data_IF_163911361313
#
_entry.id   IF_163911361313
#
_cell.length_a   1.000
_cell.length_b   1.000
_cell.length_c   1.000
_cell.angle_alpha   90.00
_cell.angle_beta   90.00
_cell.angle_gamma   90.00
#
_symmetry.space_group_name_H-M   'P 1'
#
loop_
_entity.id
_entity.type
_entity.pdbx_description
1 polymer ?
#
# COMPACT_ATOMS: atom_id res chain seq x y z
N UNK A 1 38.84 38.08 11.43
CA UNK A 1 40.36 37.74 10.60
C UNK A 1 39.71 36.74 9.59
N UNK A 2 39.79 37.10 8.10
CA UNK A 2 40.04 37.01 6.93
C UNK A 2 40.11 35.77 6.73
N UNK A 3 39.56 35.41 6.20
CA UNK A 3 39.41 33.98 5.41
C UNK A 3 39.76 34.74 3.39
N UNK A 4 41.11 35.06 3.43
CA UNK A 4 41.62 35.14 1.77
C UNK A 4 43.19 34.70 2.00
N UNK A 5 43.39 33.97 1.14
CA UNK A 5 44.97 33.40 0.10
C UNK A 5 45.09 32.04 0.51
N UNK A 6 45.01 30.87 -0.56
CA UNK A 6 45.27 30.02 -1.03
C UNK A 6 44.88 30.33 -2.85
N UNK A 7 45.11 31.11 -3.72
CA UNK A 7 45.19 30.83 -5.04
C UNK A 7 46.08 31.14 -5.57
N UNK A 8 47.12 30.52 -6.06
CA UNK A 8 48.52 30.87 -7.24
C UNK A 8 48.88 29.56 -7.58
N UNK A 9 48.76 29.21 -8.93
CA UNK A 9 49.64 28.37 -10.03
C UNK A 9 49.80 27.23 -9.90
N UNK A 10 49.37 26.94 -10.65
CA UNK A 10 49.53 25.73 -12.01
C UNK A 10 49.67 26.67 -13.46
N UNK A 11 50.28 26.93 -14.09
CA UNK A 11 50.74 27.54 -15.79
C UNK A 11 50.49 26.14 -16.71
N UNK A 12 49.34 26.96 -17.10
CA UNK A 12 49.41 25.79 -18.78
C UNK A 12 50.56 25.93 -19.48
N UNK A 13 51.25 24.95 -19.88
CA UNK A 13 52.06 24.94 -21.09
C UNK A 13 51.35 24.26 -22.06
N UNK A 14 51.18 24.69 -22.90
CA UNK A 14 50.27 23.96 -24.83
C UNK A 14 51.58 23.67 -25.19
N UNK A 15 51.79 22.26 -25.11
CA UNK A 15 52.76 22.24 -26.69
C UNK A 15 51.84 20.72 -27.83
N UNK A 16 51.55 21.76 -28.91
CA UNK A 16 50.84 20.60 -29.57
C UNK A 16 51.95 19.13 -29.96
N UNK A 17 50.99 17.96 -29.76
CA UNK A 17 51.15 16.77 -30.75
C UNK A 17 50.53 15.90 -30.95
N UNK A 18 50.03 16.10 -32.35
CA UNK A 18 49.61 15.28 -33.11
C UNK A 18 50.47 14.07 -33.12
N UNK A 19 49.67 13.45 -32.57
CA UNK A 19 50.14 11.49 -32.73
C UNK A 19 49.64 10.35 -31.37
N UNK A 20 48.93 9.72 -31.71
CA UNK A 20 48.64 8.51 -31.27
C UNK A 20 47.84 8.35 -30.04
N UNK A 21 45.85 9.14 -30.37
CA UNK A 21 44.69 8.91 -29.99
C UNK A 21 44.71 7.30 -30.15
N UNK A 22 45.31 6.51 -31.42
CA UNK A 22 45.44 5.22 -31.23
C UNK A 22 45.93 3.94 -30.31
N UNK A 23 47.00 4.56 -29.86
CA UNK A 23 47.61 3.69 -28.34
C UNK A 23 47.49 4.12 -27.44
N UNK A 24 46.76 5.06 -26.68
CA UNK A 24 45.84 5.49 -25.55
C UNK A 24 44.64 4.74 -25.66
N UNK A 25 44.32 4.58 -26.21
CA UNK A 25 42.41 3.65 -26.59
C UNK A 25 43.23 2.24 -26.64
N UNK A 26 44.19 1.69 -26.89
CA UNK A 26 44.55 0.31 -26.58
C UNK A 26 45.16 -0.01 -25.65
N UNK A 27 46.03 1.26 -24.65
CA UNK A 27 46.44 0.68 -23.22
C UNK A 27 45.76 0.34 -22.38
N UNK A 28 44.62 2.03 -22.42
CA UNK A 28 43.65 1.71 -21.69
C UNK A 28 42.54 0.44 -21.44
N UNK A 29 42.41 -0.25 -22.92
CA UNK A 29 41.26 -1.68 -22.93
C UNK A 29 42.09 -2.21 -22.63
N UNK A 30 43.42 -2.42 -22.68
CA UNK A 30 44.11 -3.07 -22.03
C UNK A 30 44.44 -3.15 -20.31
N UNK A 31 44.19 -2.16 -19.49
CA UNK A 31 44.30 -2.17 -18.57
C UNK A 31 43.01 -2.39 -17.80
N UNK A 32 41.52 -2.19 -18.90
CA UNK A 32 40.44 -2.77 -18.36
C UNK A 32 40.05 -4.20 -18.47
N UNK A 33 40.79 -4.54 -19.32
CA UNK A 33 40.99 -6.43 -19.09
C UNK A 33 41.54 -6.86 -18.38
N UNK A 34 42.84 -6.19 -18.07
CA UNK A 34 43.34 -6.44 -16.42
C UNK A 34 42.81 -6.34 -15.06
N UNK A 35 42.47 -5.49 -15.25
CA UNK A 35 41.18 -5.07 -13.79
C UNK A 35 40.14 -5.77 -13.93
N UNK A 36 40.13 -6.18 -14.89
CA UNK A 36 38.36 -7.22 -15.25
C UNK A 36 38.69 -8.60 -15.21
N UNK A 37 40.04 -8.97 -15.64
CA UNK A 37 40.50 -10.11 -14.75
C UNK A 37 41.13 -10.23 -13.80
N UNK A 38 41.73 -9.62 -13.19
CA UNK A 38 41.82 -9.27 -11.47
C UNK A 38 40.68 -9.61 -10.55
N UNK A 39 39.64 -9.06 -11.03
CA UNK A 39 38.08 -9.17 -10.42
C UNK A 39 37.80 -10.39 -10.38
N UNK A 40 37.96 -11.30 -11.50
CA UNK A 40 38.12 -12.51 -11.56
C UNK A 40 39.13 -13.95 -10.98
N UNK A 41 40.04 -13.27 -10.35
CA UNK A 41 40.71 -14.36 -9.24
C UNK A 41 40.60 -13.82 -7.95
N UNK A 42 39.11 -13.37 -7.78
CA UNK A 42 38.74 -14.02 -6.34
C UNK A 42 39.22 -15.69 -5.81
N UNK A 43 40.40 -16.16 -5.60
CA UNK A 43 40.69 -17.20 -4.97
C UNK A 43 39.45 -17.79 -4.44
N UNK A 44 38.58 -18.59 -4.38
CA UNK A 44 37.58 -19.37 -3.83
C UNK A 44 38.80 -20.19 -2.78
N UNK A 45 39.17 -19.81 -2.04
CA UNK A 45 39.60 -20.80 -0.84
C UNK A 45 38.22 -21.44 -0.98
N UNK A 46 38.99 -22.95 -1.41
CA UNK A 46 37.98 -23.98 -0.69
C UNK A 46 37.81 -24.00 0.54
N UNK A 47 36.41 -23.71 0.72
CA UNK A 47 35.67 -23.98 2.29
C UNK A 47 35.81 -25.67 2.01
N UNK A 48 36.77 -25.87 3.21
CA UNK A 48 36.91 -27.16 3.43
C UNK A 48 35.19 -27.44 4.16
N UNK A 49 34.88 -28.37 3.32
CA UNK A 49 33.33 -28.29 3.70
C UNK A 49 33.95 -29.99 5.20
N UNK A 50 33.67 -29.18 6.07
CA UNK A 50 33.79 -30.24 7.44
C UNK A 50 33.06 -31.49 6.79
N UNK A 51 33.73 -32.64 7.50
CA UNK A 51 32.92 -34.07 6.52
C UNK A 51 31.27 -33.76 7.46
N UNK A 52 30.57 -34.05 6.75
CA UNK A 52 28.99 -34.57 7.33
C UNK A 52 29.34 -35.22 8.29
N UNK A 53 28.23 -34.84 9.72
CA UNK A 53 28.14 -36.17 10.71
C UNK A 53 27.62 -36.75 10.59
N UNK A 54 28.45 -38.00 11.29
CA UNK A 54 27.76 -39.64 10.99
C UNK A 54 26.89 -39.98 11.92
N UNK A 55 25.99 -40.25 11.71
CA UNK A 55 24.28 -40.76 11.61
C UNK A 55 24.65 -41.75 12.42
N UNK A 56 24.62 -42.32 14.02
CA UNK A 56 25.23 -43.32 14.90
C UNK A 56 23.47 -43.76 15.16
N UNK A 57 23.93 -45.26 16.01
CA UNK A 57 22.13 -45.76 16.67
C UNK A 57 22.08 -44.71 17.75
N UNK A 58 22.97 -44.36 18.35
CA UNK A 58 23.37 -43.17 19.70
C UNK A 58 22.55 -42.38 19.57
N UNK A 59 22.82 -41.65 17.76
CA UNK A 59 21.30 -40.66 17.68
C UNK A 59 20.25 -40.51 17.39
N UNK A 60 20.33 -41.92 17.10
CA UNK A 60 18.69 -42.45 16.94
C UNK A 60 17.54 -43.09 17.58
N UNK A 61 18.28 -43.46 18.81
CA UNK A 61 17.54 -43.27 20.13
C UNK A 61 17.47 -42.52 21.11
N UNK A 62 18.86 -41.29 20.78
CA UNK A 62 18.62 -40.02 21.30
C UNK A 62 17.51 -39.53 20.82
N UNK A 63 17.02 -39.01 19.50
CA UNK A 63 15.90 -38.49 18.61
C UNK A 63 14.82 -38.96 19.30
N UNK A 64 14.63 -40.32 19.92
CA UNK A 64 13.75 -40.80 19.94
C UNK A 64 13.09 -40.59 21.58
N UNK A 65 14.34 -40.75 22.25
CA UNK A 65 13.88 -39.88 23.85
C UNK A 65 13.77 -38.63 23.94
N UNK A 66 14.30 -37.65 23.52
CA UNK A 66 13.79 -35.97 23.66
C UNK A 66 12.84 -36.15 22.64
N UNK A 67 12.35 -36.58 21.92
CA UNK A 67 10.87 -36.22 21.65
C UNK A 67 9.57 -36.62 22.31
N UNK A 68 9.98 -38.14 22.39
CA UNK A 68 8.90 -38.18 23.92
C UNK A 68 8.91 -37.78 24.90
N UNK A 69 9.74 -37.34 25.60
CA UNK A 69 10.03 -35.98 26.56
C UNK A 69 9.10 -34.66 26.30
N UNK A 70 9.50 -34.48 25.00
CA UNK A 70 8.82 -32.98 24.44
C UNK A 70 7.78 -32.88 24.63
N UNK A 71 6.83 -34.29 23.76
CA UNK A 71 5.54 -34.65 23.62
C UNK A 71 4.94 -34.65 24.90
N UNK A 72 5.46 -35.18 25.95
CA UNK A 72 4.79 -34.85 27.53
C UNK A 72 5.88 -33.93 28.13
N UNK A 73 5.59 -32.37 27.39
CA UNK A 73 6.47 -31.46 28.48
C UNK A 73 7.35 -31.56 29.38
N UNK A 74 8.11 -32.69 29.17
CA UNK A 74 8.93 -32.93 29.95
C UNK A 74 10.50 -32.38 29.59
N UNK A 75 10.65 -30.55 29.68
CA UNK A 75 11.60 -30.38 28.69
C UNK A 75 12.77 -30.24 29.38
N UNK A 76 13.54 -30.13 30.71
CA UNK A 76 14.05 -30.87 31.23
C UNK A 76 14.92 -32.23 31.10
N UNK A 77 13.94 -32.96 31.22
CA UNK A 77 14.18 -34.76 30.87
C UNK A 77 14.64 -34.77 29.71
N UNK A 78 14.52 -33.93 28.45
CA UNK A 78 14.83 -33.69 26.82
C UNK A 78 15.81 -32.86 26.97
N UNK A 79 16.39 -32.24 27.37
CA UNK A 79 17.66 -31.22 27.10
C UNK A 79 19.08 -32.51 27.13
N UNK A 80 19.07 -33.12 28.13
CA UNK A 80 20.69 -33.91 27.63
C UNK A 80 20.48 -35.34 26.36
N UNK A 81 19.30 -35.86 26.30
CA UNK A 81 19.32 -36.54 24.75
C UNK A 81 19.42 -35.56 23.86
N UNK A 82 18.63 -34.56 23.72
CA UNK A 82 18.41 -33.65 22.87
C UNK A 82 20.17 -32.92 22.87
N UNK A 83 20.74 -32.53 23.36
CA UNK A 83 22.14 -31.78 23.16
C UNK A 83 23.23 -32.95 22.91
N UNK A 84 23.42 -34.07 22.98
CA UNK A 84 23.72 -35.08 22.89
C UNK A 84 23.62 -35.39 20.96
N UNK A 85 22.23 -35.46 20.54
CA UNK A 85 22.25 -35.38 19.16
C UNK A 85 22.73 -33.93 18.45
N UNK A 86 22.00 -32.60 18.98
CA UNK A 86 22.36 -31.26 18.63
C UNK A 86 24.07 -31.44 18.46
N UNK A 87 24.66 -31.94 19.35
CA UNK A 87 25.89 -31.53 19.06
C UNK A 87 26.83 -32.42 18.29
N UNK A 88 26.85 -34.10 18.18
CA UNK A 88 27.31 -34.90 17.59
C UNK A 88 27.19 -35.09 16.27
N UNK A 89 25.27 -35.02 15.68
CA UNK A 89 24.41 -35.61 14.80
C UNK A 89 23.27 -34.90 14.08
N UNK A 90 23.74 -33.13 14.40
CA UNK A 90 22.95 -32.21 14.07
C UNK A 90 21.85 -32.53 12.45
N UNK A 91 22.21 -33.44 11.36
CA UNK A 91 22.01 -33.90 10.34
C UNK A 91 20.50 -34.81 10.64
N UNK A 92 20.83 -35.61 11.63
CA UNK A 92 19.96 -37.01 11.84
C UNK A 92 18.53 -36.34 11.42
N UNK A 93 18.06 -35.25 12.37
CA UNK A 93 16.81 -35.49 11.65
C UNK A 93 16.45 -33.60 11.59
N UNK A 94 15.26 -33.36 11.47
CA UNK A 94 14.62 -31.69 11.73
C UNK A 94 14.41 -31.49 12.71
N UNK A 95 13.46 -32.61 13.53
CA UNK A 95 13.24 -32.43 14.75
C UNK A 95 13.78 -31.81 16.00
N UNK A 96 15.08 -32.15 15.44
CA UNK A 96 16.53 -31.55 16.53
C UNK A 96 16.10 -29.99 16.78
N UNK A 97 15.89 -29.61 15.89
CA UNK A 97 15.22 -27.91 15.55
C UNK A 97 14.12 -27.47 15.90
N UNK A 98 13.46 -28.16 15.80
CA UNK A 98 11.66 -27.76 16.11
C UNK A 98 11.70 -27.87 17.59
N UNK A 99 12.26 -29.78 18.14
CA UNK A 99 12.06 -29.94 19.62
C UNK A 99 12.65 -29.11 20.46
N UNK A 100 14.12 -28.94 20.17
CA UNK A 100 15.40 -28.09 20.38
C UNK A 100 14.59 -26.46 20.76
N UNK A 101 13.92 -25.94 19.93
CA UNK A 101 13.47 -24.25 20.32
C UNK A 101 12.38 -24.45 21.62
N UNK A 102 11.77 -25.42 21.60
CA UNK A 102 10.52 -25.36 22.57
C UNK A 102 11.65 -25.95 24.45
N UNK A 103 12.60 -26.85 23.89
CA UNK A 103 13.37 -26.72 24.98
C UNK A 103 14.08 -25.83 25.75
N UNK A 104 14.59 -25.17 24.44
CA UNK A 104 15.30 -24.15 25.17
C UNK A 104 14.37 -23.42 25.81
N UNK A 105 13.01 -22.82 24.97
CA UNK A 105 12.39 -21.72 25.52
C UNK A 105 12.21 -21.93 26.65
N UNK A 106 11.52 -23.40 26.98
CA UNK A 106 11.18 -23.85 28.51
C UNK A 106 12.33 -23.97 29.62
N UNK A 107 13.42 -24.06 29.25
CA UNK A 107 15.09 -23.96 30.16
C UNK A 107 14.96 -22.22 30.30
N UNK A 108 15.08 -21.33 29.12
CA UNK A 108 15.33 -19.93 29.30
C UNK A 108 14.01 -19.62 29.99
N UNK A 109 12.45 -19.44 30.20
CA UNK A 109 11.58 -19.33 31.32
C UNK A 109 11.73 -19.81 32.86
N UNK A 110 12.71 -20.77 32.75
CA UNK A 110 12.86 -21.15 33.75
C UNK A 110 13.91 -20.88 34.69
N UNK A 111 14.70 -20.97 34.31
CA UNK A 111 15.80 -20.00 35.07
C UNK A 111 15.56 -18.91 35.48
N UNK A 112 16.47 -18.55 36.49
CA UNK A 112 16.55 -16.66 36.85
C UNK A 112 18.16 -16.63 36.76
N UNK A 113 18.80 -17.16 36.63
CA UNK A 113 20.51 -16.69 36.16
C UNK A 113 20.36 -16.23 34.88
N UNK A 114 20.98 -15.11 34.63
CA UNK A 114 20.92 -14.44 33.43
C UNK A 114 21.96 -14.43 32.81
N UNK A 115 23.28 -14.79 33.07
CA UNK A 115 23.98 -15.77 31.92
C UNK A 115 23.76 -17.34 31.58
N UNK A 116 23.33 -18.15 32.58
CA UNK A 116 22.60 -18.86 31.47
C UNK A 116 20.92 -18.77 30.72
N UNK A 117 20.69 -17.41 30.90
CA UNK A 117 19.04 -16.95 29.77
C UNK A 117 20.48 -16.35 28.60
N UNK A 118 21.55 -15.88 29.35
CA UNK A 118 22.45 -14.99 27.38
C UNK A 118 22.55 -16.30 26.59
N UNK A 119 23.24 -17.31 27.64
CA UNK A 119 23.53 -18.69 26.95
C UNK A 119 22.45 -19.65 25.80
N UNK A 120 20.93 -19.47 26.65
CA UNK A 120 20.08 -19.99 26.18
C UNK A 120 19.41 -19.13 24.89
N UNK A 121 19.47 -18.04 25.06
CA UNK A 121 19.22 -17.10 24.24
C UNK A 121 20.23 -16.91 22.96
N UNK A 122 21.53 -17.19 22.92
CA UNK A 122 22.74 -17.54 21.91
C UNK A 122 21.83 -18.62 21.13
N UNK A 123 22.25 -20.02 22.07
CA UNK A 123 21.46 -20.91 21.93
C UNK A 123 20.53 -21.23 20.31
N UNK A 124 19.80 -20.49 20.96
CA UNK A 124 18.30 -20.22 20.53
C UNK A 124 18.22 -19.70 18.87
N UNK A 125 19.15 -18.78 18.79
CA UNK A 125 20.00 -18.71 17.29
C UNK A 125 20.23 -18.74 16.57
N UNK A 126 21.77 -19.67 17.31
CA UNK A 126 22.77 -20.45 16.51
C UNK A 126 21.92 -21.82 16.35
N UNK A 127 21.08 -22.35 16.63
CA UNK A 127 20.24 -23.31 16.28
C UNK A 127 19.45 -23.16 15.24
N UNK A 128 18.77 -22.15 14.77
CA UNK A 128 18.50 -21.90 13.32
C UNK A 128 19.81 -21.64 11.90
N UNK A 129 20.92 -21.37 12.34
CA UNK A 129 22.01 -21.29 11.55
C UNK A 129 22.18 -22.46 11.36
N UNK A 130 22.43 -23.35 12.30
CA UNK A 130 22.94 -24.79 12.47
C UNK A 130 21.44 -25.63 11.32
N UNK A 131 20.59 -25.29 11.54
CA UNK A 131 19.16 -25.94 10.54
C UNK A 131 19.58 -25.26 9.44
N UNK A 132 19.73 -24.15 9.03
CA UNK A 132 20.23 -23.84 7.64
C UNK A 132 20.74 -24.48 6.91
N UNK A 133 22.21 -25.01 7.63
CA UNK A 133 23.42 -25.42 7.35
C UNK A 133 23.04 -26.87 6.35
N UNK A 134 21.95 -27.37 7.54
CA UNK A 134 21.89 -29.17 7.40
C UNK A 134 20.19 -29.54 6.71
N UNK A 135 19.15 -28.30 7.01
CA UNK A 135 17.61 -28.41 6.54
C UNK A 135 17.32 -27.31 5.61
N UNK A 136 18.34 -26.63 5.33
CA UNK A 136 17.97 -24.97 4.45
C UNK A 136 17.51 -25.41 2.86
N UNK A 137 17.72 -26.78 2.66
CA UNK A 137 17.12 -26.76 1.34
C UNK A 137 15.99 -27.56 1.29
N UNK A 138 15.19 -28.18 2.44
CA UNK A 138 13.91 -28.66 2.46
C UNK A 138 12.71 -27.88 1.62
N UNK A 139 12.33 -28.51 0.87
CA UNK A 139 11.28 -27.98 -0.29
C UNK A 139 9.57 -27.23 0.65
N UNK A 140 9.59 -27.69 1.53
CA UNK A 140 8.56 -27.33 2.96
C UNK A 140 9.20 -26.11 3.59
N UNK A 141 9.82 -26.48 3.88
CA UNK A 141 10.91 -25.33 5.30
C UNK A 141 12.49 -24.86 4.53
N UNK A 142 12.06 -24.22 3.79
CA UNK A 142 13.73 -23.79 3.38
C UNK A 142 14.51 -22.56 4.25
N UNK A 143 15.37 -22.35 3.57
CA UNK A 143 16.25 -21.38 4.47
C UNK A 143 15.50 -19.84 4.47
N UNK A 144 14.59 -19.27 3.50
CA UNK A 144 13.78 -18.61 3.60
C UNK A 144 12.78 -18.43 5.11
N UNK A 145 12.02 -19.67 4.88
CA UNK A 145 11.42 -20.36 6.18
C UNK A 145 12.19 -19.85 7.30
N UNK A 146 13.42 -20.45 7.43
CA UNK A 146 14.17 -20.85 8.51
C UNK A 146 14.52 -19.69 9.22
N UNK A 147 14.94 -18.68 8.63
CA UNK A 147 15.23 -16.70 8.77
C UNK A 147 14.22 -16.43 9.28
N UNK A 148 12.60 -16.53 9.13
CA UNK A 148 11.59 -15.88 9.86
C UNK A 148 11.64 -16.41 11.29
N UNK A 149 11.93 -18.24 11.57
CA UNK A 149 11.86 -18.48 13.06
C UNK A 149 13.24 -18.05 13.88
N UNK A 150 14.21 -17.61 13.06
CA UNK A 150 15.92 -17.22 13.38
C UNK A 150 15.10 -15.66 13.80
N UNK A 151 14.42 -14.79 12.89
CA UNK A 151 13.79 -13.51 13.51
C UNK A 151 13.27 -13.74 14.67
N UNK A 152 12.17 -14.75 14.52
CA UNK A 152 10.95 -14.42 16.08
C UNK A 152 12.39 -14.85 17.16
N UNK A 153 13.12 -15.63 17.44
CA UNK A 153 13.87 -16.27 18.03
C UNK A 153 14.71 -14.59 18.73
N UNK A 154 14.93 -13.90 17.76
CA UNK A 154 15.64 -12.66 18.02
C UNK A 154 14.33 -11.85 19.12
N UNK A 155 13.68 -11.79 18.88
CA UNK A 155 12.64 -11.28 19.74
C UNK A 155 12.15 -11.59 20.68
N UNK A 156 11.66 -13.19 20.76
CA UNK A 156 11.60 -14.04 21.55
C UNK A 156 12.45 -13.96 23.09
N UNK A 157 13.58 -14.00 22.85
CA UNK A 157 14.95 -14.00 23.67
C UNK A 157 15.40 -13.01 24.14
N UNK A 158 15.58 -11.86 23.12
CA UNK A 158 16.74 -10.94 23.33
C UNK A 158 15.12 -9.52 23.33
N UNK A 159 14.18 -9.40 22.76
CA UNK A 159 13.30 -8.64 23.22
C UNK A 159 13.46 -7.17 21.89
N UNK A 160 13.60 -6.11 22.50
CA UNK A 160 14.21 -4.89 21.50
C UNK A 160 15.46 -4.92 21.08
N UNK A 161 16.47 -5.40 22.63
CA UNK A 161 17.90 -5.43 22.42
C UNK A 161 18.45 -5.43 20.66
N UNK A 162 17.74 -6.46 20.06
CA UNK A 162 18.47 -7.13 18.26
C UNK A 162 17.26 -6.91 17.66
N UNK A 163 16.82 -5.29 17.67
CA UNK A 163 15.89 -5.09 16.71
C UNK A 163 16.44 -5.44 14.98
N UNK A 164 17.52 -4.62 14.91
CA UNK A 164 18.01 -4.88 13.67
C UNK A 164 18.53 -6.33 13.00
N UNK A 165 19.08 -7.24 14.06
CA UNK A 165 19.21 -8.69 13.70
C UNK A 165 18.24 -9.60 13.17
N UNK A 166 16.72 -9.37 14.10
CA UNK A 166 15.18 -9.25 14.21
C UNK A 166 15.15 -9.52 12.42
N UNK A 167 14.81 -7.94 12.19
CA UNK A 167 14.45 -7.27 10.76
C UNK A 167 15.27 -7.77 9.96
N UNK A 168 16.35 -8.15 9.68
CA UNK A 168 17.35 -8.65 8.49
C UNK A 168 17.11 -9.70 8.33
N UNK A 169 16.81 -10.88 9.39
CA UNK A 169 16.15 -12.27 9.06
C UNK A 169 14.87 -12.04 8.95
N UNK A 170 13.90 -11.13 9.42
CA UNK A 170 12.76 -11.41 9.04
C UNK A 170 12.46 -10.92 7.41
N UNK A 171 13.14 -9.97 7.33
CA UNK A 171 12.85 -9.07 5.98
C UNK A 171 13.16 -10.12 4.94
N UNK A 172 14.36 -11.09 4.99
CA UNK A 172 15.07 -12.18 3.85
C UNK A 172 13.90 -13.19 3.82
N UNK A 173 13.40 -13.70 5.28
CA UNK A 173 12.20 -14.50 5.27
C UNK A 173 11.18 -14.29 4.42
N UNK A 174 10.31 -12.82 4.67
CA UNK A 174 9.38 -12.43 3.39
C UNK A 174 9.88 -12.41 2.23
N UNK A 175 11.00 -11.71 1.71
CA UNK A 175 11.83 -12.09 0.18
C UNK A 175 11.50 -12.95 -0.08
N UNK A 176 11.62 -13.93 0.60
CA UNK A 176 11.93 -15.36 -0.53
C UNK A 176 10.99 -16.24 0.27
N UNK A 177 10.00 -16.04 1.23
CA UNK A 177 8.55 -16.80 1.08
C UNK A 177 7.74 -16.48 0.38
N UNK A 178 7.73 -14.91 0.29
CA UNK A 178 6.70 -13.96 -0.73
C UNK A 178 5.42 -14.38 0.27
N UNK A 179 4.17 -14.63 -0.50
CA UNK A 179 2.75 -14.88 0.21
C UNK A 179 2.43 -16.19 0.65
N UNK A 180 3.71 -17.19 0.91
CA UNK A 180 3.29 -18.38 1.35
C UNK A 180 4.14 -18.05 2.48
N UNK A 181 4.71 -17.32 3.39
CA UNK A 181 5.33 -16.50 4.71
C UNK A 181 3.90 -16.81 5.71
N UNK A 182 4.71 -17.13 6.69
CA UNK A 182 3.59 -17.34 8.08
C UNK A 182 3.13 -15.81 8.16
N UNK A 183 1.75 -15.45 8.94
CA UNK A 183 0.89 -14.16 9.15
C UNK A 183 2.03 -13.74 10.24
N UNK A 184 2.00 -14.38 10.67
CA UNK A 184 3.15 -13.63 11.83
C UNK A 184 4.03 -13.36 11.84
N UNK A 185 5.25 -13.97 10.85
CA UNK A 185 6.26 -13.18 10.44
C UNK A 185 5.77 -11.89 9.53
N UNK A 186 5.00 -11.76 8.87
CA UNK A 186 5.25 -10.59 8.27
C UNK A 186 4.07 -9.28 8.72
N UNK A 187 3.56 -9.92 10.15
CA UNK A 187 3.04 -9.05 10.97
C UNK A 187 4.50 -8.45 11.74
N UNK A 188 5.07 -9.58 12.22
CA UNK A 188 6.62 -8.81 12.81
C UNK A 188 7.54 -8.32 11.93
N UNK A 189 7.02 -8.45 10.86
CA UNK A 189 8.48 -7.74 10.40
C UNK A 189 8.23 -5.94 10.22
N UNK A 190 6.52 -5.82 10.37
CA UNK A 190 6.39 -4.21 10.10
C UNK A 190 6.27 -4.25 11.86
N UNK A 191 5.80 -4.47 12.32
CA UNK A 191 6.22 -4.54 13.87
C UNK A 191 7.40 -3.89 14.04
N UNK A 192 8.70 -4.79 13.32
CA UNK A 192 10.22 -4.24 14.12
C UNK A 192 10.66 -3.37 13.15
N UNK A 193 10.39 -3.27 11.82
CA UNK A 193 10.46 -2.04 10.92
C UNK A 193 9.96 -0.66 11.34
N UNK A 194 8.88 -0.77 12.36
CA UNK A 194 8.01 0.61 13.12
C UNK A 194 8.82 0.45 13.90
N UNK A 195 9.36 0.09 15.11
CA UNK A 195 9.86 0.35 15.84
C UNK A 195 11.88 0.68 15.68
N UNK A 196 12.27 0.63 14.52
CA UNK A 196 13.77 0.66 14.15
C UNK A 196 13.20 2.11 13.62
N UNK A 197 11.81 2.66 12.82
CA UNK A 197 11.93 3.65 12.19
C UNK A 197 11.49 4.93 13.65
N UNK A 198 11.12 4.27 14.79
CA UNK A 198 10.60 5.30 15.80
C UNK A 198 12.36 5.47 16.28
N UNK A 199 13.12 4.64 15.92
CA UNK A 199 14.44 5.32 16.77
C UNK A 199 15.34 5.72 15.75
N UNK A 200 15.52 5.42 14.32
CA UNK A 200 16.41 6.04 13.13
C UNK A 200 16.06 6.94 12.47
N UNK A 201 14.62 7.03 12.55
CA UNK A 201 13.80 7.79 11.64
C UNK A 201 13.54 7.17 9.82
N UNK A 202 14.27 6.37 9.67
CA UNK A 202 14.18 5.56 8.28
C UNK A 202 12.65 5.36 7.55
N UNK A 203 12.00 6.32 6.84
CA UNK A 203 10.78 6.33 6.72
C UNK A 203 10.62 5.35 5.32
N UNK A 204 12.01 5.15 4.53
CA UNK A 204 11.49 4.59 3.43
C UNK A 204 11.77 3.09 3.66
N UNK A 205 12.56 2.66 4.55
CA UNK A 205 12.32 1.42 5.40
C UNK A 205 11.15 0.82 5.61
N UNK A 206 10.91 1.60 6.59
CA UNK A 206 9.65 1.09 6.78
C UNK A 206 8.72 0.85 6.51
N UNK A 207 8.70 2.07 5.30
CA UNK A 207 7.27 2.13 3.99
C UNK A 207 7.28 0.56 3.20
N UNK A 208 8.23 0.57 2.67
CA UNK A 208 9.09 -0.83 1.64
C UNK A 208 8.86 -1.77 2.81
N UNK A 209 8.89 -1.92 3.89
CA UNK A 209 8.44 -3.61 4.87
C UNK A 209 7.01 -3.40 5.12
N UNK A 210 6.48 -2.59 5.50
CA UNK A 210 5.42 -2.35 5.31
C UNK A 210 4.26 -2.68 4.10
N UNK A 211 4.62 -2.54 2.67
CA UNK A 211 4.26 -2.88 1.41
C UNK A 211 4.63 -4.12 1.18
N UNK A 212 5.66 -4.63 1.52
CA UNK A 212 5.63 -5.72 1.01
C UNK A 212 4.68 -6.82 2.10
N UNK A 213 5.09 -6.36 3.37
CA UNK A 213 3.58 -7.69 4.48
C UNK A 213 2.38 -7.06 4.05
N UNK A 214 2.27 -6.18 3.51
CA UNK A 214 0.69 -6.14 3.74
C UNK A 214 0.15 -5.97 2.20
N UNK A 215 0.91 -6.27 1.21
CA UNK A 215 0.56 -6.97 -0.23
C UNK A 215 0.38 -8.80 -0.28
N UNK A 216 1.35 -8.89 0.64
CA UNK A 216 1.01 -10.55 0.83
C UNK A 216 -0.04 -10.94 1.84
N UNK A 217 -0.07 -10.31 3.33
CA UNK A 217 -1.51 -10.60 3.83
C UNK A 217 -2.55 -10.46 2.79
N UNK A 218 -2.52 -9.18 2.11
CA UNK A 218 -3.90 -9.18 0.95
C UNK A 218 -4.25 -10.37 -0.09
N UNK A 219 -3.07 -10.79 -0.35
CA UNK A 219 -3.09 -11.98 -1.17
C UNK A 219 -3.51 -13.15 -0.30
N UNK A 220 -2.76 -13.75 0.77
CA UNK A 220 -3.39 -14.44 1.73
C UNK A 220 -5.01 -14.38 1.80
N UNK A 221 -5.50 -13.08 2.36
CA UNK A 221 -6.84 -12.73 2.87
C UNK A 221 -7.67 -13.21 1.11
N UNK A 222 -7.23 -12.29 0.40
CA UNK A 222 -8.14 -12.99 -0.97
C UNK A 222 -8.39 -14.08 -1.41
N UNK A 223 -7.24 -15.27 -0.85
CA UNK A 223 -7.19 -16.32 -1.15
C UNK A 223 -8.36 -17.51 -0.50
N UNK A 224 -9.59 -18.01 -1.52
CA UNK A 224 -10.37 -19.15 -0.84
C UNK A 224 -10.00 -20.32 -0.71
N UNK A 225 -8.81 -20.52 -1.33
CA UNK A 225 -8.23 -22.23 -0.16
C UNK A 225 -7.59 -21.69 0.44
N UNK A 226 -7.11 -20.76 0.99
CA UNK A 226 -6.62 -20.73 2.48
C UNK A 226 -7.47 -20.24 3.78
N UNK A 227 -6.95 -21.40 4.08
CA UNK A 227 -8.20 -21.38 5.55
C UNK A 227 -7.85 -20.43 7.01
N UNK A 228 -6.87 -19.68 6.88
CA UNK A 228 -6.51 -18.79 7.57
C UNK A 228 -6.71 -17.17 6.48
N UNK A 229 -7.24 -17.35 5.51
CA UNK A 229 -7.89 -16.12 5.08
C UNK A 229 -8.64 -14.84 5.69
N UNK A 230 -9.00 -15.23 6.76
CA UNK A 230 -9.85 -13.99 7.77
C UNK A 230 -8.49 -13.59 8.68
N UNK A 231 -8.22 -14.40 9.33
CA UNK A 231 -6.67 -14.55 10.02
C UNK A 231 -5.91 -13.02 9.06
N UNK A 232 -6.00 -13.38 8.04
CA UNK A 232 -4.67 -12.67 7.29
C UNK A 232 -5.24 -11.21 6.66
N UNK A 233 -6.84 -11.26 6.95
CA UNK A 233 -7.45 -10.07 6.63
C UNK A 233 -7.14 -9.48 8.25
N UNK A 234 -7.44 -10.10 9.22
CA UNK A 234 -7.53 -8.77 10.69
C UNK A 234 -6.03 -8.54 10.74
N UNK A 235 -4.95 -9.01 10.40
CA UNK A 235 -4.02 -9.00 10.65
C UNK A 235 -3.38 -7.98 9.08
N UNK A 236 -4.28 -7.82 8.35
CA UNK A 236 -3.88 -6.66 7.22
C UNK A 236 -4.07 -5.50 7.81
N UNK A 237 -5.62 -5.28 8.45
CA UNK A 237 -6.44 -4.52 9.45
C UNK A 237 -5.03 -3.73 10.12
N UNK A 238 -4.43 -4.74 11.00
CA UNK A 238 -3.74 -4.31 12.21
C UNK A 238 -2.31 -3.78 11.51
N UNK A 239 -1.82 -4.16 10.53
CA UNK A 239 -0.05 -3.71 9.74
C UNK A 239 -0.54 -2.38 9.20
N UNK A 240 -1.91 -2.18 8.88
CA UNK A 240 -2.58 -0.54 8.09
C UNK A 240 -2.47 0.19 8.51
N UNK A 241 -3.19 0.23 10.45
CA UNK A 241 -3.22 0.88 11.37
C UNK A 241 -1.82 1.11 11.97
N UNK A 242 -1.23 0.35 11.63
CA UNK A 242 0.55 1.01 12.61
C UNK A 242 1.16 1.95 11.30
N UNK A 243 1.10 1.56 10.18
CA UNK A 243 1.20 2.86 8.87
C UNK A 243 0.71 3.76 8.80
N UNK A 244 -0.93 4.27 9.28
CA UNK A 244 -1.63 4.93 9.09
C UNK A 244 -1.11 6.26 10.45
N UNK A 245 -1.05 5.53 11.72
CA UNK A 245 -0.82 6.15 12.77
C UNK A 245 0.79 6.32 12.83
N UNK A 246 1.79 6.04 11.97
CA UNK A 246 3.53 6.03 12.21
C UNK A 246 3.73 7.55 11.69
N UNK A 247 3.16 8.25 11.43
CA UNK A 247 3.21 9.63 10.47
C UNK A 247 4.70 9.74 9.25
N UNK A 248 4.56 7.77 9.05
CA UNK A 248 5.70 8.07 7.40
C UNK A 248 4.93 8.09 6.65
N UNK A 249 3.79 7.94 6.53
CA UNK A 249 2.28 8.18 5.63
C UNK A 249 2.23 9.44 5.18
N UNK A 250 2.98 10.52 6.08
CA UNK A 250 2.94 12.09 5.22
C UNK A 250 3.41 12.17 4.31
N UNK A 251 2.69 13.32 3.21
CA UNK A 251 2.79 13.42 1.77
C UNK A 251 3.97 14.12 1.92
N UNK A 252 4.27 15.36 2.88
CA UNK A 252 5.78 16.09 2.65
C UNK A 252 6.87 14.69 2.76
N UNK A 253 6.85 13.83 3.40
CA UNK A 253 7.96 12.94 3.40
C UNK A 253 8.13 12.01 2.29
N UNK A 254 6.90 11.48 1.55
CA UNK A 254 6.54 10.77 0.85
C UNK A 254 7.58 11.47 -0.42
N UNK A 255 6.44 13.02 -0.68
CA UNK A 255 7.58 13.81 -1.85
C UNK A 255 8.82 13.66 -1.32
N UNK A 256 9.47 13.57 -0.22
CA UNK A 256 11.17 13.98 0.09
C UNK A 256 11.53 12.63 -0.35
N UNK A 257 11.39 11.49 0.15
CA UNK A 257 11.40 10.00 -0.25
C UNK A 257 11.60 9.88 -1.95
N UNK A 258 10.69 10.12 -2.18
CA UNK A 258 9.91 9.64 -3.63
C UNK A 258 10.11 10.56 -5.32
N UNK A 259 10.47 11.78 -4.91
CA UNK A 259 10.61 12.70 -5.73
C UNK A 259 11.91 12.80 -6.90
N UNK A 260 13.14 12.26 -5.92
CA UNK A 260 14.42 12.32 -6.70
C UNK A 260 14.52 10.88 -7.49
N UNK A 261 13.37 10.11 -6.98
CA UNK A 261 13.18 8.50 -7.38
C UNK A 261 12.53 8.57 -8.81
N UNK A 262 11.68 9.00 -8.97
CA UNK A 262 10.48 9.55 -10.10
C UNK A 262 11.14 9.97 -10.88
N UNK A 263 12.14 11.17 -10.70
CA UNK A 263 12.27 12.04 -11.91
C UNK A 263 13.70 11.41 -12.35
N UNK A 264 14.45 10.65 -11.63
CA UNK A 264 15.70 9.60 -12.24
C UNK A 264 15.19 8.27 -13.11
N UNK A 265 13.82 8.17 -12.36
CA UNK A 265 13.31 6.66 -13.28
C UNK A 265 12.32 6.96 -13.95
N UNK A 266 11.75 7.44 -14.77
CA UNK A 266 10.81 7.64 -15.79
C UNK A 266 10.34 6.78 -16.59
N UNK A 267 11.18 5.68 -16.93
CA UNK A 267 11.21 4.62 -17.72
C UNK A 267 10.85 3.23 -16.94
N UNK A 268 11.16 3.22 -15.63
CA UNK A 268 10.54 1.92 -14.88
C UNK A 268 9.91 1.93 -14.58
N UNK A 269 8.53 1.60 -15.15
CA UNK A 269 7.27 1.62 -14.67
C UNK A 269 6.63 0.30 -13.74
N UNK A 270 7.19 -0.35 -13.14
CA UNK A 270 6.77 -1.20 -11.87
C UNK A 270 7.01 -0.10 -10.45
N UNK A 271 8.20 0.56 -10.95
CA UNK A 271 8.42 1.65 -9.47
C UNK A 271 7.36 2.24 -9.90
N UNK A 272 7.01 3.22 -10.95
CA UNK A 272 6.28 4.36 -10.67
C UNK A 272 4.85 3.84 -10.19
N UNK A 273 3.79 2.39 -10.90
CA UNK A 273 3.00 2.19 -10.63
C UNK A 273 2.98 1.75 -9.04
N UNK A 274 4.56 1.48 -8.02
CA UNK A 274 3.80 0.81 -6.87
C UNK A 274 3.95 2.56 -5.73
N UNK A 275 4.31 3.50 -6.35
CA UNK A 275 4.62 4.80 -5.78
C UNK A 275 3.19 5.42 -6.12
N UNK A 276 2.69 5.28 -7.13
CA UNK A 276 1.32 5.70 -7.83
C UNK A 276 0.14 5.46 -6.54
N UNK A 277 0.21 3.25 -6.28
CA UNK A 277 -0.79 3.00 -5.05
C UNK A 277 -0.48 3.14 -3.92
N UNK A 278 1.20 3.40 -3.67
CA UNK A 278 1.55 3.81 -2.30
C UNK A 278 0.56 5.46 -2.19
N UNK A 279 0.85 6.61 -2.85
CA UNK A 279 0.09 7.77 -2.80
C UNK A 279 -0.92 7.15 -3.29
N UNK A 280 -2.10 7.30 -3.69
CA UNK A 280 -3.46 6.41 -3.72
C UNK A 280 -4.01 6.10 -2.01
N UNK A 281 -3.22 5.48 -1.65
CA UNK A 281 -3.62 4.86 -0.76
C UNK A 281 -3.41 5.42 0.61
N UNK A 282 -2.91 6.32 0.36
CA UNK A 282 -2.38 7.20 1.90
C UNK A 282 -3.34 8.43 1.39
N UNK A 283 -3.91 8.36 0.42
CA UNK A 283 -4.38 9.96 -0.31
C UNK A 283 -3.49 11.27 -0.19
N UNK A 284 -2.76 10.93 -0.33
CA UNK A 284 -1.48 11.90 -1.35
C UNK A 284 -1.59 12.69 -2.50
N UNK A 285 -3.26 12.56 -3.33
CA UNK A 285 -3.41 12.34 -4.88
C UNK A 285 -2.90 13.68 -5.39
N UNK A 286 -2.99 14.28 -4.74
CA UNK A 286 -2.19 16.19 -4.83
C UNK A 286 -1.20 16.41 -4.97
N UNK A 287 -0.26 15.48 -4.45
CA UNK A 287 0.77 15.61 -4.53
C UNK A 287 1.78 15.91 -6.01
N UNK A 288 2.60 16.66 -6.36
CA UNK A 288 3.27 16.82 -7.87
C UNK A 288 4.27 15.62 -8.07
N UNK A 289 4.75 14.50 -7.16
CA UNK A 289 5.64 13.28 -7.30
C UNK A 289 4.47 12.37 -7.70
N UNK A 290 3.29 12.18 -6.93
CA UNK A 290 2.13 11.06 -7.44
C UNK A 290 1.61 11.65 -8.73
N UNK A 291 1.82 12.37 -9.32
CA UNK A 291 0.93 13.18 -10.60
C UNK A 291 2.13 12.87 -11.50
N UNK A 292 3.30 13.28 -11.40
CA UNK A 292 4.32 12.80 -12.20
C UNK A 292 4.85 11.61 -12.05
N UNK A 293 5.12 10.79 -11.09
CA UNK A 293 4.85 9.49 -11.31
C UNK A 293 3.84 8.57 -12.16
N UNK A 294 2.10 9.10 -12.15
CA UNK A 294 0.89 8.76 -13.06
C UNK A 294 1.30 9.09 -14.21
N UNK A 295 1.79 10.16 -14.78
CA UNK A 295 2.25 10.56 -16.19
C UNK A 295 3.04 9.96 -16.73
N UNK A 296 4.51 9.76 -15.73
CA UNK A 296 5.19 8.42 -16.51
C UNK A 296 5.02 7.24 -17.16
N UNK A 297 3.97 6.55 -15.65
CA UNK A 297 3.48 5.47 -15.94
C UNK A 297 2.60 5.53 -17.27
N UNK A 298 1.84 6.42 -17.32
CA UNK A 298 0.23 6.14 -18.12
C UNK A 298 1.35 6.33 -19.55
N UNK A 299 2.16 6.90 -20.09
CA UNK A 299 3.35 7.01 -21.29
C UNK A 299 3.63 5.54 -21.43
N UNK A 300 4.05 4.48 -20.55
CA UNK A 300 4.70 3.61 -20.97
C UNK A 300 3.82 2.46 -20.86
N UNK A 301 2.68 2.67 -19.99
CA UNK A 301 1.63 1.59 -19.83
C UNK A 301 0.35 2.06 -18.83
N UNK A 302 -0.77 2.36 -19.53
CA UNK A 302 -2.15 3.00 -19.20
C UNK A 302 -2.90 1.77 -17.93
N UNK A 303 -3.12 2.28 -17.01
CA UNK A 303 -3.67 1.78 -15.81
C UNK A 303 -4.77 2.94 -15.24
N UNK A 304 -5.51 2.00 -14.76
CA UNK A 304 -6.94 2.96 -13.67
C UNK A 304 -6.16 4.20 -12.96
N UNK A 305 -5.27 3.74 -12.16
CA UNK A 305 -4.47 4.57 -11.19
C UNK A 305 -3.71 5.86 -12.20
N UNK A 306 -3.05 5.40 -13.51
CA UNK A 306 -2.09 6.43 -14.30
C UNK A 306 -3.28 7.49 -14.81
N UNK A 307 -4.17 7.22 -15.39
CA UNK A 307 -5.38 7.63 -15.71
C UNK A 307 -6.22 8.63 -15.17
N UNK A 308 -6.42 7.72 -14.00
CA UNK A 308 -7.10 9.04 -12.97
C UNK A 308 -5.82 9.71 -12.26
N UNK A 309 -4.51 10.04 -12.31
CA UNK A 309 -3.29 10.94 -11.86
C UNK A 309 -3.20 11.59 -13.16
N UNK A 310 -3.21 11.12 -14.15
CA UNK A 310 -3.27 12.16 -15.12
C UNK A 310 -4.95 13.19 -15.56
N UNK A 311 -5.96 12.54 -14.90
CA UNK A 311 -7.30 13.46 -14.93
C UNK A 311 -6.92 14.38 -13.75
N UNK A 312 -6.82 13.88 -12.85
CA UNK A 312 -6.24 15.21 -11.43
C UNK A 312 -5.31 16.18 -11.61
N UNK A 313 -3.77 15.64 -12.60
CA UNK A 313 -3.59 16.74 -13.54
C UNK A 313 -4.01 17.77 -14.69
N UNK A 314 -4.85 17.13 -15.23
CA UNK A 314 -5.42 18.25 -16.11
C UNK A 314 -5.95 19.19 -15.54
N UNK A 315 -7.22 18.31 -14.27
CA UNK A 315 -7.93 19.14 -13.53
C UNK A 315 -6.91 20.85 -13.51
N UNK A 316 -5.96 20.13 -12.13
CA UNK A 316 -5.23 21.01 -11.31
C UNK A 316 -4.51 22.43 -12.72
N UNK A 317 -4.54 22.33 -14.01
CA UNK A 317 -4.29 23.30 -14.74
C UNK A 317 -5.15 23.63 -15.19
N UNK A 318 -6.62 23.08 -14.90
CA UNK A 318 -7.79 23.75 -15.21
C UNK A 318 -8.46 23.66 -16.85
N UNK A 319 -7.81 22.49 -17.48
CA UNK A 319 -8.25 21.68 -17.78
C UNK A 319 -9.23 20.62 -17.82
N UNK A 320 -10.39 21.00 -17.91
CA UNK A 320 -11.81 19.79 -16.84
C UNK A 320 -12.09 19.34 -18.34
N UNK A 321 -11.96 19.12 -19.46
CA UNK A 321 -12.56 18.17 -20.28
C UNK A 321 -11.24 16.91 -20.51
N UNK A 322 -10.10 17.75 -20.78
CA UNK A 322 -8.80 16.28 -20.66
C UNK A 322 -9.14 15.83 -19.22
N UNK A 323 -9.16 16.25 -17.71
CA UNK A 323 -9.47 15.34 -16.58
C UNK A 323 -10.30 14.70 -17.05
N UNK A 324 -12.23 14.61 -17.60
CA UNK A 324 -13.24 14.19 -17.90
C UNK A 324 -12.51 13.08 -18.73
N UNK A 325 -12.21 13.24 -19.74
CA UNK A 325 -11.50 12.10 -20.71
C UNK A 325 -10.67 11.31 -20.21
N UNK A 326 -9.62 11.35 -19.05
CA UNK A 326 -8.77 10.71 -18.41
C UNK A 326 -9.55 9.90 -17.57
N UNK A 327 -10.73 10.54 -16.67
CA UNK A 327 -11.16 9.58 -15.67
C UNK A 327 -12.31 9.01 -16.34
N UNK A 328 -12.56 8.63 -17.60
CA UNK A 328 -13.30 7.75 -18.78
C UNK A 328 -12.40 7.08 -19.05
N UNK A 329 -10.94 6.73 -19.24
CA UNK A 329 -10.49 5.93 -19.57
C UNK A 329 -10.20 5.00 -18.07
N UNK A 330 -10.16 5.76 -16.88
CA UNK A 330 -9.84 4.72 -16.13
C UNK A 330 -11.13 4.03 -15.74
N UNK A 331 -12.27 4.71 -15.98
CA UNK A 331 -13.67 4.29 -15.22
C UNK A 331 -13.79 2.87 -16.02
N UNK A 332 -13.43 2.87 -17.44
CA UNK A 332 -13.48 1.56 -18.49
C UNK A 332 -12.25 0.36 -18.13
N UNK A 333 -10.92 1.21 -17.43
CA UNK A 333 -9.40 0.58 -16.98
C UNK A 333 -10.19 -0.16 -15.48
N UNK A 334 -11.04 0.25 -14.79
CA UNK A 334 -11.01 0.00 -13.58
C UNK A 334 -12.42 -0.85 -13.65
N UNK A 335 -13.29 -1.31 -14.77
CA UNK A 335 -14.20 -2.28 -14.97
C UNK A 335 -13.73 -3.66 -15.66
N UNK A 336 -13.07 -3.45 -16.33
CA UNK A 336 -11.85 -4.30 -16.82
C UNK A 336 -10.86 -5.16 -16.27
N UNK A 337 -10.68 -4.70 -14.64
CA UNK A 337 -9.96 -4.85 -13.56
C UNK A 337 -10.95 -5.77 -12.40
N UNK A 338 -12.14 -5.26 -12.65
CA UNK A 338 -13.22 -5.95 -11.74
C UNK A 338 -13.56 -4.55 -10.20
N UNK A 339 -12.50 -3.45 -10.71
CA UNK A 339 -12.72 -2.54 -9.53
C UNK A 339 -13.58 -1.74 -9.28
N UNK A 340 -14.59 -2.41 -8.71
CA UNK A 340 -15.97 -1.48 -9.21
C UNK A 340 -16.13 -0.52 -8.12
N UNK A 341 -15.43 -0.03 -6.74
CA UNK A 341 -15.33 0.76 -5.83
C UNK A 341 -14.98 1.94 -6.67
N UNK A 342 -13.45 2.21 -7.21
CA UNK A 342 -12.83 2.70 -7.89
C UNK A 342 -13.68 3.61 -9.54
N UNK A 343 -14.50 2.82 -9.82
CA UNK A 343 -15.53 2.92 -11.23
C UNK A 343 -16.40 3.43 -9.69
N UNK A 344 -17.24 3.72 -9.45
CA UNK A 344 -18.09 4.30 -8.28
C UNK A 344 -17.16 6.12 -8.26
N UNK A 345 -15.90 6.16 -7.63
CA UNK A 345 -15.51 7.23 -7.30
C UNK A 345 -14.79 8.10 -8.46
N UNK A 346 -14.36 7.27 -9.78
CA UNK A 346 -14.06 7.86 -10.88
C UNK A 346 -15.60 8.67 -11.63
N UNK A 347 -16.57 8.05 -11.68
CA UNK A 347 -18.03 8.37 -11.80
C UNK A 347 -18.06 9.29 -11.17
N UNK A 348 -18.29 9.87 -9.90
CA UNK A 348 -18.42 10.79 -8.62
C UNK A 348 -17.43 11.62 -9.34
N UNK A 349 -16.68 11.51 -9.84
CA UNK A 349 -15.35 12.79 -9.63
C UNK A 349 -15.47 13.94 -11.15
N UNK A 350 -16.19 12.79 -11.81
CA UNK A 350 -16.60 12.95 -13.44
C UNK A 350 -18.06 13.89 -12.73
N UNK A 351 -18.56 13.75 -12.36
CA UNK A 351 -20.08 14.44 -11.99
C UNK A 351 -19.30 15.56 -11.76
N UNK A 352 -18.69 15.42 -10.89
CA UNK A 352 -18.03 16.77 -9.89
C UNK A 352 -17.64 17.61 -10.68
N UNK A 353 -17.12 17.58 -12.23
CA UNK A 353 -16.42 18.19 -12.62
C UNK A 353 -17.54 18.94 -13.69
N UNK A 354 -18.03 18.08 -14.19
CA UNK A 354 -19.46 18.36 -14.88
C UNK A 354 -20.72 19.57 -14.53
N UNK A 355 -20.51 19.48 -12.93
CA UNK A 355 -21.06 21.04 -12.16
C UNK A 355 -20.13 21.45 -12.02
N UNK A 356 -19.37 21.37 -11.44
CA UNK A 356 -18.61 22.64 -10.75
C UNK A 356 -18.09 23.18 -11.84
N UNK A 357 -17.31 23.03 -12.74
CA UNK A 357 -16.43 23.05 -13.52
C UNK A 357 -16.94 23.79 -15.16
N UNK A 358 -17.43 22.55 -15.50
CA UNK A 358 -17.97 23.21 -16.99
C UNK A 358 -19.52 23.43 -17.32
N UNK A 359 -20.15 23.61 -16.12
CA UNK A 359 -21.53 23.81 -16.42
C UNK A 359 -22.51 22.20 -16.90
N UNK A 360 -22.16 21.60 -17.45
CA UNK A 360 -23.29 21.07 -18.79
C UNK A 360 -23.54 19.89 -16.95
N UNK A 361 -25.03 19.78 -16.87
CA UNK A 361 -25.76 19.51 -15.54
C UNK A 361 -26.17 18.30 -16.11
N UNK A 362 -26.84 17.74 -17.20
CA UNK A 362 -27.33 16.66 -17.59
C UNK A 362 -26.40 15.30 -17.47
N UNK A 363 -24.81 15.92 -17.65
CA UNK A 363 -23.76 15.01 -17.44
C UNK A 363 -23.92 14.57 -16.15
N UNK A 364 -23.55 15.56 -15.08
CA UNK A 364 -23.08 15.58 -13.86
C UNK A 364 -23.83 14.84 -13.26
N UNK A 365 -25.56 14.60 -13.71
CA UNK A 365 -26.63 13.97 -13.24
C UNK A 365 -26.50 12.51 -13.82
N UNK A 366 -26.11 12.28 -14.55
CA UNK A 366 -26.12 11.01 -15.28
C UNK A 366 -24.72 10.31 -14.78
N UNK A 367 -23.39 10.54 -14.71
CA UNK A 367 -21.99 9.94 -13.60
C UNK A 367 -23.01 10.35 -12.50
N UNK A 368 -23.53 11.13 -11.57
CA UNK A 368 -24.00 10.58 -10.55
C UNK A 368 -24.77 9.21 -9.97
N UNK A 369 -25.92 9.55 -11.17
CA UNK A 369 -26.40 8.20 -11.12
C UNK A 369 -26.20 6.89 -11.56
N UNK A 370 -24.82 6.82 -12.66
CA UNK A 370 -23.91 5.65 -12.70
C UNK A 370 -23.47 5.38 -11.16
N UNK A 371 -22.46 6.42 -10.52
CA UNK A 371 -22.15 5.84 -9.38
C UNK A 371 -22.49 5.57 -8.45
N UNK A 372 -24.08 5.76 -8.19
CA UNK A 372 -25.20 4.94 -6.97
C UNK A 372 -25.54 4.09 -7.33
N UNK A 373 -26.01 3.68 -8.93
CA UNK A 373 -26.30 2.20 -9.60
C UNK A 373 -24.59 1.52 -8.90
N UNK A 374 -23.89 1.63 -9.39
CA UNK A 374 -22.75 0.71 -9.21
C UNK A 374 -22.16 1.02 -7.33
N UNK A 375 -22.25 1.87 -6.65
CA UNK A 375 -22.15 1.84 -5.24
C UNK A 375 -23.64 0.80 -4.64
N UNK A 376 -24.88 1.00 -5.60
CA UNK A 376 -25.97 -0.20 -5.13
C UNK A 376 -25.36 -1.45 -5.52
N UNK A 377 -24.97 -1.70 -6.54
CA UNK A 377 -24.37 -3.53 -6.78
C UNK A 377 -23.07 -3.69 -6.05
N UNK A 378 -22.97 -3.05 -5.50
CA UNK A 378 -21.47 -3.52 -4.29
C UNK A 378 -22.40 -3.82 -2.75
N UNK A 379 -23.61 -3.16 -2.67
CA UNK A 379 -24.69 -3.21 -1.82
C UNK A 379 -24.06 -2.01 0.18
N UNK A 380 -23.43 -1.11 -1.17
CA UNK A 380 -23.10 0.28 -0.37
C UNK A 380 -24.04 1.41 -0.49
N UNK A 381 -24.20 1.95 1.02
CA UNK A 381 -25.10 3.20 0.90
C UNK A 381 -24.35 4.22 1.26
N UNK A 382 -23.36 4.67 1.63
CA UNK A 382 -22.29 5.53 1.51
C UNK A 382 -21.74 5.31 0.93
N UNK A 383 -21.48 7.39 0.50
CA UNK A 383 -21.26 7.66 -1.04
C UNK A 383 -22.29 8.14 -1.72
N UNK A 384 -23.14 6.99 -1.98
CA UNK A 384 -24.72 7.65 -2.90
C UNK A 384 -24.85 8.94 -1.93
N UNK A 385 -25.43 9.41 -0.83
CA UNK A 385 -25.62 10.94 -0.45
C UNK A 385 -24.73 11.80 -1.38
N UNK A 386 -23.41 11.74 -1.14
CA UNK A 386 -22.73 12.74 -1.74
C UNK A 386 -23.32 13.30 -3.81
N UNK A 387 -23.84 11.76 -4.30
CA UNK A 387 -23.68 11.84 -5.55
C UNK A 387 -25.47 12.33 -5.92
N UNK A 388 -26.19 12.13 -4.82
CA UNK A 388 -27.67 12.91 -5.02
C UNK A 388 -27.77 14.42 -4.52
N UNK A 389 -26.57 14.94 -3.65
CA UNK A 389 -26.02 16.05 -3.77
C UNK A 389 -26.11 17.07 -4.79
N UNK A 390 -24.90 16.40 -5.68
CA UNK A 390 -24.81 17.22 -6.74
C UNK A 390 -25.70 17.41 -7.74
N UNK A 391 -26.78 16.08 -7.98
CA UNK A 391 -27.72 15.81 -8.29
C UNK A 391 -29.01 17.19 -8.33
N UNK A 392 -28.81 17.86 -6.46
CA UNK A 392 -29.81 18.31 -6.03
C UNK A 392 -29.09 19.84 -6.34
N UNK A 393 -27.80 19.67 -6.39
CA UNK A 393 -27.28 20.99 -6.67
C UNK A 393 -27.53 21.77 -8.34
N UNK A 394 -27.18 20.80 -9.52
CA UNK A 394 -27.18 20.91 -10.43
C UNK A 394 -29.01 21.26 -11.15
N UNK A 395 -29.74 20.88 -10.28
CA UNK A 395 -31.09 20.76 -10.75
C UNK A 395 -31.13 22.49 -9.93
N UNK A 396 -30.80 22.87 -8.65
CA UNK A 396 -31.06 24.45 -8.56
C UNK A 396 -30.02 25.09 -9.08
N UNK A 397 -29.08 24.68 -9.76
CA UNK A 397 -28.21 25.81 -11.09
C UNK A 397 -29.10 25.62 -11.75
N UNK A 398 -30.39 25.11 -12.55
CA UNK A 398 -30.53 24.71 -13.05
C UNK A 398 -31.60 26.26 -14.05
N UNK A 399 -32.29 26.39 -15.47
CA UNK A 399 -33.12 27.42 -15.85
C UNK A 399 -33.81 26.56 -16.76
N UNK A 400 -34.56 25.38 -17.20
CA UNK A 400 -35.19 24.89 -17.74
C UNK A 400 -36.55 25.82 -18.63
N UNK A 401 -36.32 26.76 -17.56
CA UNK A 401 -37.82 27.45 -18.67
C UNK A 401 -37.68 28.97 -18.90
N UNK A 402 -37.65 29.50 -20.11
CA UNK A 402 -37.41 30.87 -20.35
C UNK A 402 -37.48 32.14 -19.18
N UNK A 403 -36.24 32.95 -19.60
CA UNK A 403 -36.58 34.03 -18.88
C UNK A 403 -37.72 35.29 -18.62
N UNK A 404 -38.86 35.10 -19.33
CA UNK A 404 -40.10 35.89 -18.92
C UNK A 404 -40.31 35.63 -17.97
N UNK A 405 -41.60 36.75 -17.48
CA UNK A 405 -42.33 36.71 -16.19
C UNK A 405 -42.71 35.06 -15.93
N UNK A 406 -43.44 34.38 -16.50
CA UNK A 406 -44.06 33.16 -16.43
C UNK A 406 -42.61 32.11 -15.85
N UNK A 407 -42.00 32.48 -17.11
CA UNK A 407 -40.75 31.39 -16.79
C UNK A 407 -40.20 31.82 -15.84
N UNK A 408 -39.81 32.82 -14.77
CA UNK A 408 -38.96 33.27 -13.47
C UNK A 408 -39.82 32.53 -12.72
N UNK A 409 -40.80 32.40 -12.72
CA UNK A 409 -41.58 31.54 -11.55
C UNK A 409 -41.68 30.23 -12.10
N UNK A 410 -42.18 29.90 -12.88
CA UNK A 410 -41.72 28.56 -13.11
C UNK A 410 -40.33 27.76 -12.75
N UNK A 411 -39.29 28.64 -13.23
CA UNK A 411 -37.57 28.50 -12.57
C UNK A 411 -37.49 28.22 -11.14
N UNK A 412 -38.36 28.46 -10.46
CA UNK A 412 -38.03 28.47 -8.77
C UNK A 412 -38.75 27.29 -8.85
N UNK A 413 -40.01 26.11 -9.85
CA UNK A 413 -39.84 24.81 -9.28
C UNK A 413 -38.95 23.64 -8.97
N UNK A 414 -37.62 24.26 -9.74
CA UNK A 414 -36.15 23.38 -9.43
C UNK A 414 -35.82 22.91 -8.02
N UNK A 415 -35.90 24.41 -7.05
CA UNK A 415 -35.57 24.04 -6.15
C UNK A 415 -36.10 23.37 -4.84
N UNK A 416 -37.80 22.57 -5.79
CA UNK A 416 -38.45 21.61 -5.15
C UNK A 416 -37.58 20.38 -5.47
N UNK A 417 -37.53 19.77 -6.51
CA UNK A 417 -36.85 18.93 -7.52
C UNK A 417 -35.43 19.00 -6.66
N UNK A 418 -34.53 20.15 -6.62
CA UNK A 418 -33.53 20.02 -6.00
C UNK A 418 -33.74 19.34 -4.53
N UNK A 419 -34.51 19.97 -3.39
CA UNK A 419 -34.50 19.81 -2.22
C UNK A 419 -35.12 18.40 -2.16
N UNK A 420 -36.14 17.50 -2.69
CA UNK A 420 -36.04 16.04 -3.16
C UNK A 420 -34.92 15.13 -2.85
N UNK A 421 -34.03 15.46 -3.79
CA UNK A 421 -32.21 14.76 -3.74
C UNK A 421 -31.49 15.18 -2.49
N UNK A 422 -31.88 16.26 -2.08
CA UNK A 422 -31.23 16.48 -0.66
C UNK A 422 -31.93 15.67 0.78
N UNK A 423 -33.02 15.54 0.40
CA UNK A 423 -34.11 14.52 1.41
C UNK A 423 -33.42 12.90 1.01
N UNK A 424 -33.44 12.50 -0.03
CA UNK A 424 -32.79 11.21 -0.62
C UNK A 424 -31.13 11.00 -0.40
N UNK A 425 -30.88 12.17 0.05
CA UNK A 425 -29.40 11.96 0.08
C UNK A 425 -29.05 11.55 1.81
N UNK A 426 -29.66 12.61 2.40
CA UNK A 426 -29.65 11.67 3.62
C UNK A 426 -30.43 10.31 4.53
N UNK A 427 -31.43 10.25 3.59
CA UNK A 427 -31.92 9.57 3.37
C UNK A 427 -31.14 7.90 3.61
N UNK A 428 -30.43 7.93 2.80
CA UNK A 428 -29.76 6.73 1.76
C UNK A 428 -28.36 6.63 2.48
N UNK A 429 -27.64 7.67 2.73
CA UNK A 429 -26.15 8.17 3.71
C UNK A 429 -26.43 9.12 4.42
N UNK A 430 -26.50 8.70 6.07
CA UNK A 430 -26.22 9.53 7.07
C UNK A 430 -25.29 10.58 7.18
N UNK A 431 -24.02 9.72 6.69
CA UNK A 431 -23.17 10.90 6.99
C UNK A 431 -23.14 12.05 6.14
N UNK A 432 -23.80 12.51 5.23
CA UNK A 432 -23.88 13.30 4.59
C UNK A 432 -25.23 14.32 5.22
N UNK A 433 -26.05 13.67 6.15
CA UNK A 433 -26.86 14.49 6.80
C UNK A 433 -26.94 15.62 6.58
N UNK A 434 -26.07 16.00 7.65
CA UNK A 434 -25.53 17.73 8.70
C UNK A 434 -25.25 18.35 6.91
N UNK A 435 -24.69 18.20 5.70
CA UNK A 435 -25.13 19.06 4.82
C UNK A 435 -25.92 19.47 4.08
N UNK A 436 -26.98 18.11 3.76
CA UNK A 436 -28.32 17.87 3.11
C UNK A 436 -29.63 19.03 3.67
N UNK A 437 -29.18 18.67 5.42
CA UNK A 437 -29.67 19.64 5.70
C UNK A 437 -29.78 21.03 6.02
N UNK A 438 -28.63 21.79 5.45
CA UNK A 438 -27.95 23.65 4.98
C UNK A 438 -28.31 23.18 3.90
N UNK A 439 -28.37 22.75 2.92
CA UNK A 439 -28.68 22.52 1.76
C UNK A 439 -30.48 22.57 1.41
N UNK A 440 -31.09 21.91 2.01
CA UNK A 440 -32.39 22.23 2.43
C UNK A 440 -33.07 23.57 2.36
N UNK A 441 -32.61 23.73 3.87
CA UNK A 441 -32.78 25.01 4.77
C UNK A 441 -32.31 26.55 3.74
N UNK A 442 -31.39 26.68 3.26
CA UNK A 442 -30.82 27.51 1.96
C UNK A 442 -32.28 27.33 0.93
N UNK A 443 -31.93 26.16 0.25
CA UNK A 443 -33.42 25.83 -1.03
C UNK A 443 -34.52 25.91 -0.70
N UNK A 444 -35.18 25.84 0.02
CA UNK A 444 -36.57 25.99 0.52
C UNK A 444 -37.01 27.84 0.22
N UNK A 445 -36.03 28.28 1.16
CA UNK A 445 -36.43 29.68 0.25
C UNK A 445 -36.86 30.28 -0.66
N UNK A 446 -36.10 29.43 -1.61
CA UNK A 446 -36.50 29.86 -3.19
C UNK A 446 -37.87 29.36 -3.86
N UNK A 447 -38.39 28.49 -3.19
CA UNK A 447 -39.51 28.13 -3.91
C UNK A 447 -40.17 29.39 -4.24
N UNK A 448 -41.22 28.78 -5.68
CA UNK A 448 -42.34 29.85 -5.61
C UNK A 448 -43.42 29.86 -4.48
N UNK A 449 -43.57 31.36 -4.30
CA UNK A 449 -44.07 31.78 -3.12
C UNK A 449 -45.81 31.46 -3.52
N UNK A 450 -46.57 31.45 -2.46
CA UNK A 450 -48.30 31.45 -2.72
C UNK A 450 -48.77 32.11 -3.44
N UNK A 451 -47.94 33.70 -3.72
CA UNK A 451 -48.87 34.58 -4.39
C UNK A 451 -48.61 34.34 -6.03
N UNK A 452 -46.70 33.79 -6.64
CA UNK A 452 -46.69 33.36 -7.82
C UNK A 452 -47.24 32.33 -8.12
N UNK A 453 -47.62 31.22 -7.05
CA UNK A 453 -48.70 30.38 -7.74
C UNK A 453 -50.01 30.76 -8.05
N UNK A 454 -50.35 31.26 -7.21
CA UNK A 454 -52.13 32.02 -7.59
C UNK A 454 -51.66 33.05 -8.83
N UNK A 455 -51.04 33.46 -9.45
CA UNK A 455 -51.03 34.12 -10.82
C UNK A 455 -50.61 32.96 -11.78
N UNK A 456 -50.20 31.85 -11.57
CA UNK A 456 -50.27 30.65 -12.76
C UNK A 456 -50.84 29.36 -12.32
N UNK A 457 -52.44 29.36 -11.92
CA UNK A 457 -53.23 28.50 -11.24
C UNK A 457 -53.55 27.22 -12.02
N UNK A 458 -53.25 27.12 -13.51
CA UNK A 458 -53.13 25.93 -14.43
C UNK A 458 -51.89 25.38 -14.65
N UNK A 459 -50.55 26.03 -14.06
CA UNK A 459 -49.33 25.41 -13.99
C UNK A 459 -48.91 24.48 -12.74
N UNK A 460 -49.83 25.03 -11.56
CA UNK A 460 -49.43 24.29 -10.34
C UNK A 460 -50.72 23.84 -9.57
N UNK A 461 -51.74 23.16 -10.52
CA UNK A 461 -52.84 22.45 -10.21
C UNK A 461 -52.39 21.25 -9.36
N UNK A 462 -53.15 20.72 -8.41
CA UNK A 462 -52.80 19.91 -8.01
C UNK A 462 -51.79 19.83 -6.48
N UNK A 463 -51.39 18.57 -6.19
CA UNK A 463 -50.41 18.13 -5.34
C UNK A 463 -48.70 18.01 -5.65
N UNK A 464 -48.66 17.93 -7.15
CA UNK A 464 -47.43 17.77 -7.97
C UNK A 464 -47.56 18.27 -8.76
N UNK A 465 -45.83 19.14 -9.30
CA UNK A 465 -45.26 19.70 -10.35
C UNK A 465 -43.97 19.25 -11.51
N UNK A 466 -44.56 18.81 -12.61
CA UNK A 466 -43.28 18.23 -13.53
C UNK A 466 -42.42 19.11 -13.72
N UNK A 467 -41.42 18.99 -13.43
CA UNK A 467 -39.77 20.13 -13.78
C UNK A 467 -39.38 19.53 -15.05
N UNK A 468 -39.83 20.20 -15.78
CA UNK A 468 -39.40 20.01 -17.71
C UNK A 468 -38.07 19.79 -18.07
N UNK A 469 -37.94 20.35 -19.22
CA UNK A 469 -36.26 20.30 -19.53
C UNK A 469 -35.71 19.18 -19.21
N UNK A 470 -34.80 19.20 -19.09
CA UNK A 470 -33.22 17.92 -19.01
C UNK A 470 -33.76 17.50 -17.78
N UNK A 471 -34.29 18.23 -16.60
CA UNK A 471 -34.68 17.55 -15.49
C UNK A 471 -35.65 16.83 -15.82
N UNK A 472 -36.89 16.63 -15.90
CA UNK A 472 -37.96 15.80 -16.55
C UNK A 472 -37.99 15.01 -15.32
N UNK A 473 -38.63 15.37 -14.41
CA UNK A 473 -38.87 14.85 -12.65
C UNK A 473 -40.41 15.39 -12.06
N UNK A 474 -41.18 14.66 -11.23
CA UNK A 474 -42.67 15.08 -10.88
C UNK A 474 -42.25 15.22 -9.40
N UNK A 475 -41.80 16.35 -8.92
CA UNK A 475 -42.10 16.96 -7.32
C UNK A 475 -43.00 17.15 -7.06
N UNK A 476 -43.29 17.40 -5.29
CA UNK A 476 -44.64 17.68 -4.47
C UNK A 476 -44.43 19.47 -4.27
N UNK A 477 -45.54 19.59 -5.16
CA UNK A 477 -45.55 21.27 -4.71
C UNK A 477 -45.66 21.32 -3.16
N UNK A 478 -44.76 22.40 -2.79
CA UNK A 478 -44.67 22.88 -1.11
C UNK A 478 -45.19 24.48 -1.01
#
# INVERSE_FOLDING_TARGET
MNLKQVLTFVLVVLIPMVGSAKKVKKDLKQQMVTEKMAEKKVVQTPVLEEPEPTITEECVINVSLFHESVKNKQYADAYEPWWSVYSTCPNANKIIYTDGAKIVEALYKATTDEAEKERLAKLAVEMQDKRIRFFGNDPKYPTAYILGEKGMAYLDFYGNTKLAEAHDCLQKSVSGMGAQSKIMTLVKLVDVSYDLYKQNGNAEQFISDYEMASNHLATQASNPANKNAAVAAKQKDYVDNIFAISGAADCSKLDEIYAAAVSANISNLDMLQKIAKLYKRVRCTESEVYLAACEAAHKLQPTQESAAGCASMSAKKGDYETAIAYYNQAIELAKAEGSMEDVADYQYNVAVYCFANTKDYPSARKYALASIATLSELGKTEGQGRCYIIIGMAYASSRPYGNDAKGAILNKSVYWAAVDKFVKAKQVDPTVEATANEYIASYSKYYPTKEERFDLPNEFSGSSFYVGGWIGESTAIR
#
